data_IF_261330237005
#
_entry.id   IF_261330237005
#
_cell.length_a   1.000
_cell.length_b   1.000
_cell.length_c   1.000
_cell.angle_alpha   90.00
_cell.angle_beta   90.00
_cell.angle_gamma   90.00
#
_symmetry.space_group_name_H-M   'P 1'
#
loop_
_entity.id
_entity.type
_entity.pdbx_description
1 polymer ?
#
# COMPACT_ATOMS: atom_id res chain seq x y z
N UNK A 1 26.16 39.97 -63.86
CA UNK A 1 25.69 38.14 -63.51
C UNK A 1 25.33 38.76 -62.29
N UNK A 2 24.09 39.44 -61.82
CA UNK A 2 23.43 38.93 -60.58
C UNK A 2 23.74 37.65 -59.55
N UNK A 3 23.35 37.09 -58.90
CA UNK A 3 23.47 36.06 -57.76
C UNK A 3 22.02 35.84 -57.80
N UNK A 4 21.19 34.38 -57.88
CA UNK A 4 20.40 34.42 -57.68
C UNK A 4 19.87 34.21 -56.19
N UNK A 5 18.74 34.35 -55.78
CA UNK A 5 18.05 34.19 -53.90
C UNK A 5 18.11 33.15 -53.50
N UNK A 6 18.97 33.02 -52.67
CA UNK A 6 18.48 31.48 -52.00
C UNK A 6 17.16 30.81 -51.04
N UNK A 7 16.74 30.58 -52.03
CA UNK A 7 15.67 29.61 -51.46
C UNK A 7 15.50 29.66 -50.18
N UNK A 8 14.49 29.55 -49.32
CA UNK A 8 14.28 29.45 -48.00
C UNK A 8 13.55 27.98 -48.23
N UNK A 9 13.97 26.93 -47.55
CA UNK A 9 13.47 25.90 -47.20
C UNK A 9 12.30 25.98 -46.52
N UNK A 10 11.34 24.88 -47.11
CA UNK A 10 9.87 25.46 -46.42
C UNK A 10 9.84 24.07 -44.70
N UNK A 11 9.21 24.43 -43.59
CA UNK A 11 9.50 23.99 -42.44
C UNK A 11 9.25 22.47 -42.41
N UNK A 12 10.09 21.67 -42.13
CA UNK A 12 9.72 20.41 -41.81
C UNK A 12 8.36 20.28 -41.38
N UNK A 13 7.68 19.45 -41.94
CA UNK A 13 6.49 18.84 -41.35
C UNK A 13 6.66 18.05 -40.07
N UNK A 14 6.53 18.09 -39.03
CA UNK A 14 6.00 17.89 -37.22
C UNK A 14 5.67 16.12 -37.61
N UNK A 15 6.73 15.32 -36.76
CA UNK A 15 5.73 13.84 -37.22
C UNK A 15 4.52 14.04 -36.39
N UNK A 16 3.49 13.05 -37.07
CA UNK A 16 1.95 12.68 -36.36
C UNK A 16 1.93 12.49 -35.00
N UNK A 17 3.18 12.02 -34.85
CA UNK A 17 3.57 10.30 -33.33
C UNK A 17 3.38 11.96 -31.73
N UNK A 18 4.19 12.67 -32.21
CA UNK A 18 4.04 13.79 -31.48
C UNK A 18 2.91 14.29 -30.59
N UNK A 19 1.96 14.74 -31.64
CA UNK A 19 0.77 14.93 -31.46
C UNK A 19 0.28 14.12 -30.19
N UNK A 20 0.65 13.06 -30.98
CA UNK A 20 -0.51 11.57 -29.78
C UNK A 20 0.24 11.67 -28.84
N UNK A 21 1.33 11.85 -28.57
CA UNK A 21 2.05 11.43 -27.55
C UNK A 21 1.58 12.91 -26.41
N UNK A 22 1.35 13.93 -27.15
CA UNK A 22 1.23 15.23 -26.18
C UNK A 22 -0.73 15.06 -26.02
N UNK A 23 -1.58 15.08 -26.83
CA UNK A 23 -2.83 14.09 -26.14
C UNK A 23 -2.62 12.76 -24.93
N UNK A 24 -2.31 12.04 -25.70
CA UNK A 24 -2.42 10.92 -24.14
C UNK A 24 -1.96 11.68 -22.86
N UNK A 25 -0.51 12.76 -22.37
CA UNK A 25 -0.51 13.42 -21.35
C UNK A 25 -1.69 13.72 -21.13
N UNK A 26 -2.35 14.67 -21.67
CA UNK A 26 -3.31 15.91 -21.48
C UNK A 26 -4.57 15.39 -21.12
N UNK A 27 -4.88 13.54 -21.61
CA UNK A 27 -6.16 12.67 -21.20
C UNK A 27 -5.64 12.03 -20.20
N UNK A 28 -4.49 11.55 -19.61
CA UNK A 28 -3.65 11.73 -18.09
C UNK A 28 -4.16 12.70 -16.91
N UNK A 29 -3.71 14.18 -17.41
CA UNK A 29 -3.65 15.65 -16.69
C UNK A 29 -5.67 15.41 -16.50
N UNK A 30 -6.33 15.56 -17.67
CA UNK A 30 -7.57 15.79 -17.35
C UNK A 30 -8.73 14.71 -16.64
N UNK A 31 -7.69 13.30 -16.57
CA UNK A 31 -8.66 12.50 -15.82
C UNK A 31 -8.23 12.69 -14.29
N UNK A 32 -6.97 13.03 -14.01
CA UNK A 32 -6.76 13.56 -12.81
C UNK A 32 -6.98 14.61 -12.44
N UNK A 33 -7.41 15.61 -13.12
CA UNK A 33 -8.41 16.73 -12.77
C UNK A 33 -9.24 16.41 -12.68
N UNK A 34 -10.26 15.32 -12.63
CA UNK A 34 -11.24 15.54 -12.24
C UNK A 34 -11.47 13.81 -11.52
N UNK A 35 -10.36 13.19 -10.82
CA UNK A 35 -10.48 12.45 -9.60
C UNK A 35 -11.06 13.09 -8.64
N UNK A 36 -12.15 12.80 -7.62
CA UNK A 36 -12.38 13.00 -6.73
C UNK A 36 -12.35 12.41 -5.34
N UNK A 37 -11.63 10.79 -5.43
CA UNK A 37 -10.98 10.82 -4.60
C UNK A 37 -9.32 9.89 -4.65
N UNK A 38 -8.79 9.62 -3.82
CA UNK A 38 -7.75 8.73 -4.08
C UNK A 38 -7.84 7.26 -2.99
N UNK A 39 -7.70 6.21 -3.59
CA UNK A 39 -7.92 5.07 -2.72
C UNK A 39 -6.01 4.92 -2.42
N UNK A 40 -5.76 4.42 -0.84
CA UNK A 40 -4.64 3.84 -0.72
C UNK A 40 -4.65 2.42 -1.02
N UNK A 41 -3.05 2.35 -1.53
CA UNK A 41 -2.43 0.92 -1.87
C UNK A 41 -1.78 0.26 -0.71
N UNK A 42 -2.81 -1.04 -0.09
CA UNK A 42 -2.90 -1.05 0.82
C UNK A 42 -2.49 -3.05 0.76
N UNK A 43 -1.98 -3.29 1.83
CA UNK A 43 -1.39 -4.77 2.11
C UNK A 43 -2.68 -5.50 2.32
N UNK A 44 -3.01 -7.01 1.34
CA UNK A 44 -4.17 -8.21 1.28
C UNK A 44 -4.75 -7.98 3.14
N UNK A 45 -3.97 -8.09 4.34
CA UNK A 45 -4.29 -8.00 5.18
C UNK A 45 -5.51 -6.98 5.78
N UNK A 46 -5.76 -5.71 5.26
CA UNK A 46 -6.91 -4.46 5.02
C UNK A 46 -8.03 -5.00 3.94
N UNK A 47 -7.68 -5.96 3.14
CA UNK A 47 -9.01 -6.06 2.22
C UNK A 47 -9.21 -7.19 2.38
N UNK A 48 -8.64 -8.41 2.18
CA UNK A 48 -8.96 -9.85 2.73
C UNK A 48 -9.40 -10.25 3.62
N UNK A 49 -10.60 -10.79 3.99
CA UNK A 49 -11.20 -11.82 4.89
C UNK A 49 -10.19 -12.18 5.65
N UNK A 50 -10.59 -12.34 6.98
CA UNK A 50 -9.29 -12.53 8.18
C UNK A 50 -9.43 -14.35 7.91
N UNK A 51 -8.30 -14.71 7.90
CA UNK A 51 -8.00 -16.16 7.44
C UNK A 51 -8.78 -16.97 8.60
N UNK A 52 -8.84 -18.27 8.98
CA UNK A 52 -9.84 -18.93 9.45
C UNK A 52 -8.77 -20.08 9.91
N UNK A 53 -9.03 -20.61 10.98
CA UNK A 53 -8.35 -21.97 11.84
C UNK A 53 -9.70 -22.86 12.42
N UNK A 54 -9.18 -24.03 12.52
CA UNK A 54 -10.18 -24.77 12.86
C UNK A 54 -9.77 -24.96 14.62
N UNK A 55 -10.86 -24.59 15.26
CA UNK A 55 -10.67 -25.13 16.83
C UNK A 55 -11.59 -26.05 17.26
N UNK A 56 -11.90 -26.83 18.54
CA UNK A 56 -12.27 -27.16 19.79
C UNK A 56 -13.15 -26.76 20.01
N UNK A 57 -14.56 -26.79 20.48
CA UNK A 57 -15.74 -25.98 21.70
C UNK A 57 -16.24 -26.77 21.89
N UNK A 58 -16.31 -26.76 23.15
CA UNK A 58 -17.18 -27.52 24.33
C UNK A 58 -17.93 -26.73 24.45
N UNK A 59 -19.29 -27.18 24.66
CA UNK A 59 -20.61 -26.78 25.17
C UNK A 59 -20.77 -27.04 26.89
N UNK A 60 -20.90 -26.22 27.50
CA UNK A 60 -21.21 -26.12 29.01
C UNK A 60 -22.22 -27.05 29.47
N UNK A 61 -22.50 -28.16 30.51
CA UNK A 61 -23.78 -28.90 30.84
C UNK A 61 -24.25 -27.52 31.84
N UNK A 62 -24.28 -27.06 32.75
CA UNK A 62 -24.38 -25.90 33.77
C UNK A 62 -23.74 -24.55 33.56
N UNK A 63 -24.35 -23.39 33.16
CA UNK A 63 -23.33 -22.17 33.13
C UNK A 63 -22.92 -21.51 34.25
N UNK A 64 -23.17 -22.21 35.29
CA UNK A 64 -22.64 -22.38 36.93
C UNK A 64 -20.94 -22.16 36.63
N UNK A 65 -21.05 -23.15 35.77
CA UNK A 65 -19.09 -23.71 35.74
C UNK A 65 -18.79 -23.02 34.53
N UNK A 66 -18.86 -21.72 34.07
CA UNK A 66 -18.37 -21.41 33.03
C UNK A 66 -16.92 -20.84 33.62
N UNK A 67 -17.33 -20.03 34.44
CA UNK A 67 -16.38 -18.91 35.00
C UNK A 67 -14.78 -19.80 36.13
N UNK A 68 -15.67 -21.12 36.79
CA UNK A 68 -14.37 -22.29 36.69
C UNK A 68 -13.65 -22.67 35.81
N UNK A 69 -14.14 -23.41 35.07
CA UNK A 69 -13.79 -23.60 33.75
C UNK A 69 -12.98 -22.74 32.80
N UNK A 70 -13.53 -21.41 32.69
CA UNK A 70 -12.73 -20.52 32.29
C UNK A 70 -11.08 -20.54 33.26
N UNK A 71 -11.13 -19.92 34.66
CA UNK A 71 -10.04 -19.90 35.04
C UNK A 71 -8.98 -21.29 34.82
N UNK A 72 -9.57 -22.16 35.07
CA UNK A 72 -8.34 -23.68 34.72
C UNK A 72 -8.07 -23.83 33.50
N UNK A 73 -9.06 -23.44 32.88
CA UNK A 73 -8.20 -23.10 31.25
C UNK A 73 -7.32 -22.36 30.66
N UNK A 74 -7.54 -21.09 31.24
CA UNK A 74 -6.40 -20.33 30.97
C UNK A 74 -5.19 -20.59 31.92
N UNK A 75 -5.13 -21.48 32.84
CA UNK A 75 -3.75 -21.54 33.09
C UNK A 75 -3.28 -23.12 33.01
N UNK A 76 -4.14 -24.09 32.53
CA UNK A 76 -3.32 -25.29 31.72
C UNK A 76 -3.72 -25.51 30.35
N UNK A 77 -4.48 -24.72 29.74
CA UNK A 77 -4.65 -24.46 27.86
C UNK A 77 -4.90 -23.38 27.61
N UNK A 78 -3.77 -22.63 27.74
CA UNK A 78 -4.08 -21.36 27.02
C UNK A 78 -3.99 -21.19 25.62
N UNK A 79 -4.95 -20.19 25.35
CA UNK A 79 -4.80 -20.33 23.88
C UNK A 79 -4.14 -19.29 23.15
N UNK A 80 -2.32 -19.50 23.02
CA UNK A 80 -1.52 -19.29 22.52
C UNK A 80 -2.11 -18.77 21.36
N UNK A 81 -1.84 -17.61 20.76
CA UNK A 81 -1.78 -17.27 19.49
C UNK A 81 -3.28 -16.63 19.41
N UNK A 82 -4.05 -17.12 19.93
CA UNK A 82 -5.73 -16.50 19.97
C UNK A 82 -6.28 -15.99 20.94
N UNK A 83 -5.28 -15.10 21.42
CA UNK A 83 -5.83 -13.84 22.72
C UNK A 83 -7.02 -12.90 22.44
N UNK A 84 -6.99 -12.78 21.32
CA UNK A 84 -8.18 -11.68 20.40
C UNK A 84 -9.40 -12.13 20.61
N UNK A 85 -9.68 -13.66 20.44
CA UNK A 85 -10.64 -14.17 20.56
C UNK A 85 -11.49 -14.25 22.03
N UNK A 86 -12.54 -14.14 22.14
CA UNK A 86 -13.71 -14.25 22.96
C UNK A 86 -13.71 -15.81 23.60
N UNK A 87 -12.69 -16.00 24.91
CA UNK A 87 -13.32 -17.64 25.08
C UNK A 87 -14.24 -18.25 25.42
N UNK A 88 -15.15 -17.54 25.55
CA UNK A 88 -16.87 -17.81 25.91
C UNK A 88 -17.85 -17.04 25.15
N UNK A 89 -18.93 -17.88 24.34
CA UNK A 89 -20.13 -17.72 24.24
C UNK A 89 -21.24 -17.87 24.56
N UNK A 90 -22.06 -16.88 25.30
CA UNK A 90 -23.01 -18.48 26.22
C UNK A 90 -22.58 -19.17 26.44
N UNK A 91 -22.90 -20.31 26.71
CA UNK A 91 -22.28 -21.98 26.51
C UNK A 91 -21.06 -22.46 25.87
N UNK A 92 -21.29 -21.83 25.11
CA UNK A 92 -20.06 -22.46 24.58
C UNK A 92 -18.08 -21.97 24.83
N UNK A 93 -17.47 -23.11 25.08
CA UNK A 93 -16.27 -22.38 25.40
C UNK A 93 -14.97 -22.81 24.46
N UNK A 94 -14.56 -21.97 23.99
CA UNK A 94 -13.07 -22.42 22.82
C UNK A 94 -12.32 -22.89 23.76
N UNK A 95 -11.84 -24.01 23.49
CA UNK A 95 -11.12 -25.41 24.41
C UNK A 95 -9.51 -25.02 23.54
N UNK A 96 -9.03 -25.50 22.39
CA UNK A 96 -7.64 -25.10 21.82
C UNK A 96 -7.90 -25.72 19.87
N UNK A 97 -7.27 -25.28 19.31
CA UNK A 97 -7.05 -25.53 18.19
C UNK A 97 -7.11 -27.20 17.73
N UNK A 98 -7.52 -27.44 16.81
CA UNK A 98 -7.94 -28.64 16.31
C UNK A 98 -6.37 -29.59 16.16
N UNK A 99 -5.15 -28.87 15.81
CA UNK A 99 -3.81 -29.19 15.36
C UNK A 99 -3.09 -29.42 16.92
N UNK A 100 -3.63 -29.77 18.53
CA UNK A 100 -3.35 -29.23 19.82
C UNK A 100 -3.49 -31.20 19.83
N UNK A 101 -4.38 -31.42 19.25
CA UNK A 101 -4.10 -32.86 19.42
C UNK A 101 -3.23 -34.09 19.69
N UNK A 102 -2.39 -34.16 19.24
CA UNK A 102 -0.81 -34.41 18.84
C UNK A 102 -0.91 -36.03 18.95
N UNK A 103 -1.90 -36.34 18.23
CA UNK A 103 -2.08 -38.12 17.91
C UNK A 103 -3.23 -38.88 18.92
N UNK A 104 -3.66 -38.19 19.98
CA UNK A 104 -4.97 -38.53 20.33
C UNK A 104 -6.45 -38.86 19.51
N UNK A 105 -6.49 -39.70 20.16
CA UNK A 105 -8.12 -40.05 19.64
C UNK A 105 -9.21 -38.96 19.67
N UNK A 106 -9.23 -38.21 20.71
CA UNK A 106 -10.59 -37.19 20.59
C UNK A 106 -10.11 -35.89 21.68
N UNK A 107 -11.38 -34.99 21.41
CA UNK A 107 -10.57 -33.67 22.20
C UNK A 107 -10.88 -33.89 23.99
N UNK A 108 -11.88 -35.05 23.74
CA UNK A 108 -12.33 -35.94 25.66
C UNK A 108 -10.52 -36.55 25.83
N UNK A 109 -10.38 -37.34 25.43
CA UNK A 109 -9.29 -37.53 26.07
C UNK A 109 -7.83 -36.93 26.25
N UNK A 110 -7.90 -35.38 25.64
CA UNK A 110 -7.35 -34.56 25.43
C UNK A 110 -7.21 -33.43 26.84
N UNK A 111 -8.81 -33.53 27.22
CA UNK A 111 -9.09 -32.52 28.42
C UNK A 111 -9.34 -33.76 29.65
N UNK A 112 -9.15 -35.28 29.31
CA UNK A 112 -8.53 -35.89 30.76
C UNK A 112 -7.42 -36.13 31.06
N UNK A 113 -6.17 -35.89 30.54
CA UNK A 113 -4.84 -36.35 30.37
C UNK A 113 -4.63 -34.56 30.78
N UNK A 114 -5.26 -33.36 30.47
CA UNK A 114 -4.82 -32.11 30.47
C UNK A 114 -4.91 -31.14 31.32
N UNK A 115 -6.40 -31.56 31.57
CA UNK A 115 -7.34 -30.36 32.63
C UNK A 115 -8.43 -31.69 33.11
N UNK A 116 -7.74 -32.89 34.00
CA UNK A 116 -8.95 -33.47 34.52
C UNK A 116 -10.50 -33.19 35.28
N UNK A 117 -10.14 -32.13 35.60
CA UNK A 117 -11.02 -31.12 36.87
C UNK A 117 -12.08 -30.83 35.62
N UNK A 118 -11.75 -30.68 34.25
CA UNK A 118 -13.43 -30.37 33.47
C UNK A 118 -14.29 -31.60 32.47
N UNK A 119 -13.34 -32.40 32.86
CA UNK A 119 -14.30 -33.71 32.22
C UNK A 119 -15.53 -33.79 32.17
N UNK A 120 -16.11 -33.63 33.27
CA UNK A 120 -17.58 -33.64 32.90
C UNK A 120 -18.60 -33.07 32.83
N UNK A 121 -17.88 -31.45 32.48
CA UNK A 121 -18.32 -30.46 32.63
C UNK A 121 -19.56 -30.22 31.26
N UNK A 122 -18.76 -30.93 29.88
CA UNK A 122 -19.30 -30.60 28.99
C UNK A 122 -20.07 -31.49 28.32
N UNK A 123 -21.50 -31.13 27.52
CA UNK A 123 -22.26 -31.78 27.16
C UNK A 123 -22.00 -32.54 26.16
N UNK A 124 -21.51 -32.04 25.36
CA UNK A 124 -20.78 -32.33 23.75
C UNK A 124 -19.87 -31.24 23.32
N UNK A 125 -18.67 -31.73 22.22
CA UNK A 125 -17.89 -30.83 21.57
C UNK A 125 -18.12 -30.80 20.06
N UNK A 126 -17.92 -29.43 19.15
CA UNK A 126 -17.69 -29.09 18.12
C UNK A 126 -16.53 -29.15 17.49
N UNK A 127 -16.25 -28.73 16.02
CA UNK A 127 -15.26 -28.36 15.54
C UNK A 127 -15.89 -26.80 14.91
N UNK A 128 -15.26 -26.11 15.12
CA UNK A 128 -15.69 -24.37 14.46
C UNK A 128 -14.16 -23.63 13.95
N UNK A 129 -14.56 -23.05 12.68
CA UNK A 129 -13.64 -22.13 12.78
C UNK A 129 -14.10 -20.64 12.85
N UNK A 130 -12.34 -20.12 13.25
CA UNK A 130 -12.47 -19.13 13.91
C UNK A 130 -11.29 -18.13 13.52
N UNK A 131 -11.24 -16.67 13.52
CA UNK A 131 -10.38 -16.20 12.66
C UNK A 131 -8.97 -16.33 13.48
N UNK A 132 -8.07 -16.60 12.60
CA UNK A 132 -6.82 -17.02 12.97
C UNK A 132 -5.95 -15.73 14.02
N UNK A 133 -6.40 -14.60 13.26
CA UNK A 133 -5.74 -12.90 13.35
C UNK A 133 -6.71 -11.91 14.23
N UNK A 134 -6.55 -11.46 14.66
CA UNK A 134 -7.85 -9.66 15.15
C UNK A 134 -7.85 -9.19 13.88
N UNK A 135 -8.69 -9.01 13.52
CA UNK A 135 -9.38 -8.28 12.76
C UNK A 135 -8.81 -7.26 12.80
N UNK A 136 -8.64 -6.22 11.35
CA UNK A 136 -8.00 -4.32 11.45
C UNK A 136 -9.03 -3.94 11.03
N UNK A 137 -10.12 -4.18 11.03
CA UNK A 137 -10.87 -2.55 9.84
C UNK A 137 -12.28 -3.78 10.49
N UNK A 138 -13.00 -2.73 10.87
CA UNK A 138 -14.76 -2.80 10.89
C UNK A 138 -15.07 -3.83 10.12
N UNK A 139 -15.00 -3.49 8.97
CA UNK A 139 -15.32 -4.85 7.58
C UNK A 139 -15.27 -5.90 7.36
N UNK A 140 -13.90 -6.16 7.71
CA UNK A 140 -13.59 -7.68 8.43
C UNK A 140 -14.39 -7.88 9.77
N UNK A 141 -13.99 -7.42 10.67
CA UNK A 141 -14.51 -7.51 12.00
C UNK A 141 -16.37 -8.12 12.19
N UNK A 142 -17.37 -7.36 11.28
CA UNK A 142 -18.32 -7.80 10.83
C UNK A 142 -18.87 -9.20 10.17
N UNK A 143 -17.66 -9.88 9.35
CA UNK A 143 -17.88 -11.11 8.92
C UNK A 143 -17.67 -12.26 9.65
N UNK A 144 -16.80 -12.07 10.89
CA UNK A 144 -16.58 -12.72 11.87
C UNK A 144 -17.65 -13.70 12.70
N UNK A 145 -18.02 -15.14 12.40
CA UNK A 145 -18.34 -16.07 13.17
C UNK A 145 -18.41 -16.02 14.58
N UNK A 146 -17.41 -15.90 15.57
CA UNK A 146 -17.03 -15.50 16.43
C UNK A 146 -16.25 -14.29 16.99
N UNK A 147 -17.27 -14.09 18.29
CA UNK A 147 -16.48 -13.01 19.16
C UNK A 147 -14.90 -12.71 19.38
N UNK A 148 -14.76 -11.77 18.77
CA UNK A 148 -13.27 -11.09 18.96
C UNK A 148 -13.03 -10.09 20.19
N UNK A 149 -11.99 -9.28 20.69
CA UNK A 149 -11.92 -8.35 21.56
C UNK A 149 -11.46 -7.38 20.44
N UNK A 150 -12.22 -6.69 19.27
CA UNK A 150 -11.76 -5.86 18.58
C UNK A 150 -12.17 -4.35 18.97
N UNK A 151 -11.12 -3.64 18.56
CA UNK A 151 -11.68 -1.94 18.80
C UNK A 151 -10.60 -1.35 17.73
N UNK A 152 -11.73 -0.46 16.79
CA UNK A 152 -11.59 0.07 15.76
C UNK A 152 -10.58 1.05 15.83
N UNK A 153 -9.69 0.78 15.18
CA UNK A 153 -8.42 1.83 14.63
C UNK A 153 -8.77 3.08 13.81
N UNK A 154 -9.15 4.39 14.30
CA UNK A 154 -9.60 5.66 13.39
C UNK A 154 -8.94 5.12 12.45
N UNK A 155 -7.04 5.56 12.36
CA UNK A 155 -6.19 5.35 11.43
C UNK A 155 -6.70 4.61 10.30
N UNK A 156 -6.96 3.59 11.08
CA UNK A 156 -6.92 2.31 9.50
C UNK A 156 -8.29 2.68 9.28
N UNK A 157 -9.22 2.43 9.67
CA UNK A 157 -10.85 2.96 9.32
C UNK A 157 -10.54 3.99 8.05
N UNK A 158 -9.69 5.45 8.53
CA UNK A 158 -9.68 6.39 7.55
C UNK A 158 -8.98 6.06 6.31
N UNK A 159 -7.87 5.17 6.75
CA UNK A 159 -6.99 4.45 5.31
C UNK A 159 -7.61 3.34 4.43
N UNK A 160 -8.60 2.80 4.61
CA UNK A 160 -9.41 2.13 3.97
C UNK A 160 -10.51 2.79 3.55
N UNK A 161 -10.95 3.48 3.89
CA UNK A 161 -11.88 4.95 3.13
C UNK A 161 -11.32 5.63 2.14
N UNK A 162 -12.29 5.69 0.94
CA UNK A 162 -11.91 6.57 -0.11
C UNK A 162 -11.88 8.31 0.57
N UNK A 163 -12.01 8.34 1.64
CA UNK A 163 -11.76 9.69 2.09
C UNK A 163 -10.95 9.83 3.19
N UNK A 164 -9.64 9.27 2.54
CA UNK A 164 -8.51 9.47 3.71
C UNK A 164 -7.87 10.76 3.45
N UNK A 165 -8.27 11.48 2.35
CA UNK A 165 -7.28 12.69 1.92
C UNK A 165 -8.15 13.93 1.80
N UNK A 166 -8.20 15.25 2.18
CA UNK A 166 -8.81 16.65 2.48
C UNK A 166 -9.02 16.61 1.00
N UNK A 167 -9.98 17.79 0.61
CA UNK A 167 -10.40 18.30 0.02
C UNK A 167 -8.87 19.26 -0.95
N UNK A 168 -8.23 19.70 0.18
CA UNK A 168 -7.01 20.94 0.39
C UNK A 168 -5.80 19.45 -0.23
N UNK A 169 -5.21 18.23 0.24
CA UNK A 169 -4.30 17.69 0.05
C UNK A 169 -4.40 16.98 -1.96
N UNK A 170 -5.95 16.53 -1.75
CA UNK A 170 -6.52 16.48 -2.90
C UNK A 170 -5.79 17.60 -4.10
N UNK A 171 -6.05 18.28 -4.08
CA UNK A 171 -5.59 19.28 -4.93
C UNK A 171 -4.38 19.65 -5.12
N UNK A 172 -2.98 19.62 -3.96
CA UNK A 172 -1.58 19.45 -3.94
C UNK A 172 -1.82 18.31 -4.71
N UNK A 173 -2.35 16.70 -4.47
CA UNK A 173 -2.10 15.55 -5.03
C UNK A 173 -1.95 16.20 -6.30
N UNK A 174 -3.00 16.33 -7.31
CA UNK A 174 -3.04 16.95 -8.68
C UNK A 174 -2.58 18.11 -9.03
N UNK A 175 -1.78 18.78 -8.48
CA UNK A 175 -1.47 19.78 -8.98
C UNK A 175 0.46 18.97 -8.73
N UNK A 176 1.05 18.33 -8.28
CA UNK A 176 2.26 17.73 -8.25
C UNK A 176 2.43 16.58 -9.10
N UNK A 177 1.12 15.80 -9.39
CA UNK A 177 0.85 14.82 -10.23
C UNK A 177 0.93 15.60 -11.96
N UNK A 178 0.38 16.52 -11.73
CA UNK A 178 0.07 17.52 -13.04
C UNK A 178 1.94 17.52 -13.32
N UNK A 179 2.50 18.28 -12.41
CA UNK A 179 3.85 18.84 -12.40
C UNK A 179 4.66 17.43 -13.07
N UNK A 180 4.07 16.38 -12.62
CA UNK A 180 5.36 15.09 -12.74
C UNK A 180 4.81 14.49 -14.90
N UNK A 181 3.61 14.68 -15.07
CA UNK A 181 3.57 14.58 -16.60
C UNK A 181 4.15 15.72 -17.34
N UNK A 182 4.37 17.25 -16.46
CA UNK A 182 4.71 17.90 -17.86
C UNK A 182 6.38 18.12 -17.74
N UNK A 183 6.90 17.33 -17.00
CA UNK A 183 8.26 16.77 -16.62
C UNK A 183 8.57 15.62 -17.89
N UNK A 184 7.74 14.73 -17.60
CA UNK A 184 7.96 13.82 -18.41
C UNK A 184 7.61 14.26 -20.16
N UNK A 185 7.04 15.11 -20.15
CA UNK A 185 6.11 15.95 -21.66
C UNK A 185 7.77 16.42 -22.06
N UNK A 186 8.43 17.13 -21.16
CA UNK A 186 9.61 18.13 -21.61
C UNK A 186 10.79 17.10 -21.89
N UNK A 187 10.81 15.91 -20.87
CA UNK A 187 11.84 14.54 -21.61
C UNK A 187 11.60 14.38 -22.77
N UNK A 188 10.39 14.28 -23.03
CA UNK A 188 10.29 13.36 -24.89
C UNK A 188 10.29 14.42 -25.47
N UNK A 189 10.36 15.52 -25.43
CA UNK A 189 10.50 16.45 -26.45
C UNK A 189 11.98 16.75 -27.02
N UNK A 190 12.26 16.63 -25.88
CA UNK A 190 13.99 16.42 -25.83
C UNK A 190 15.23 15.61 -26.07
N UNK A 191 14.49 14.34 -25.76
CA UNK A 191 15.37 12.89 -26.40
C UNK A 191 14.77 12.63 -27.80
N UNK A 192 14.00 13.55 -28.60
CA UNK A 192 13.89 12.74 -30.29
C UNK A 192 13.42 11.33 -29.90
N UNK A 193 12.34 10.52 -29.22
CA UNK A 193 12.63 9.16 -29.05
C UNK A 193 11.31 8.88 -29.59
N UNK A 194 11.66 7.81 -30.13
CA UNK A 194 10.54 7.19 -30.57
C UNK A 194 8.81 6.53 -29.93
N UNK A 195 7.72 7.05 -30.65
CA UNK A 195 6.77 6.13 -29.58
C UNK A 195 6.45 4.72 -28.53
N UNK A 196 7.83 3.81 -29.32
CA UNK A 196 7.96 3.00 -28.26
C UNK A 196 8.78 3.04 -26.64
N UNK A 197 9.22 4.32 -26.73
CA UNK A 197 9.73 4.94 -25.08
C UNK A 197 9.38 5.37 -24.02
N UNK A 198 7.43 5.57 -24.43
CA UNK A 198 6.37 6.32 -23.63
C UNK A 198 6.44 5.21 -22.84
N UNK A 199 6.29 3.66 -23.00
CA UNK A 199 5.93 2.66 -22.47
C UNK A 199 7.26 2.93 -20.94
N UNK A 200 8.31 2.94 -21.49
CA UNK A 200 9.70 2.94 -20.96
C UNK A 200 9.92 4.43 -20.31
N UNK A 201 9.44 5.18 -20.39
CA UNK A 201 9.53 6.42 -19.41
C UNK A 201 8.92 6.73 -18.79
N UNK A 202 9.87 6.37 -17.70
CA UNK A 202 9.22 6.97 -15.85
C UNK A 202 9.51 8.16 -15.67
N UNK A 203 8.89 9.12 -15.03
CA UNK A 203 9.33 10.23 -14.83
C UNK A 203 8.59 10.42 -12.68
N UNK A 204 10.27 11.12 -12.27
CA UNK A 204 9.82 11.34 -10.45
C UNK A 204 10.15 12.58 -9.95
N UNK A 205 9.39 13.13 -9.53
CA UNK A 205 9.17 14.41 -8.59
C UNK A 205 9.69 14.02 -7.11
N UNK A 206 10.18 14.97 -6.90
CA UNK A 206 10.22 14.96 -5.03
C UNK A 206 9.69 16.35 -4.63
N UNK A 207 8.48 16.24 -3.70
CA UNK A 207 8.40 17.93 -3.03
C UNK A 207 8.76 17.64 -1.93
N UNK A 208 9.24 19.08 -1.25
CA UNK A 208 9.52 19.24 0.41
C UNK A 208 7.88 19.46 0.74
N UNK A 209 7.53 18.69 1.78
CA UNK A 209 5.88 19.17 2.33
C UNK A 209 6.05 20.03 3.36
N UNK A 210 7.11 20.49 3.45
CA UNK A 210 7.17 22.04 4.41
C UNK A 210 7.04 23.10 3.72
N UNK A 211 7.58 23.34 2.26
CA UNK A 211 7.29 24.22 1.16
C UNK A 211 6.43 24.08 0.32
N UNK A 212 5.43 23.14 -0.21
CA UNK A 212 4.93 22.81 -1.07
C UNK A 212 5.98 23.20 -2.37
N UNK A 213 7.29 22.65 -2.54
CA UNK A 213 8.08 23.08 -3.42
C UNK A 213 8.52 21.75 -4.75
N UNK A 214 9.27 21.94 -5.54
CA UNK A 214 9.83 20.65 -5.96
C UNK A 214 10.92 20.65 -6.12
N UNK A 215 11.99 19.57 -5.24
CA UNK A 215 13.19 20.23 -4.91
C UNK A 215 13.85 19.10 -5.49
N UNK A 216 13.47 17.96 -6.52
CA UNK A 216 14.39 17.30 -7.49
C UNK A 216 13.07 16.45 -8.21
N UNK A 217 13.47 16.40 -9.57
CA UNK A 217 12.74 15.87 -10.77
C UNK A 217 13.97 14.54 -11.48
N UNK A 218 13.56 13.48 -11.78
CA UNK A 218 14.44 12.64 -12.82
C UNK A 218 13.49 12.05 -13.74
N UNK A 219 14.44 11.58 -14.38
CA UNK A 219 13.91 10.20 -15.48
C UNK A 219 14.74 9.09 -15.36
N UNK A 220 13.54 8.05 -16.19
CA UNK A 220 14.47 6.78 -16.19
C UNK A 220 15.73 6.39 -17.38
N UNK A 221 17.07 5.93 -16.77
CA UNK A 221 18.36 6.27 -17.27
C UNK A 221 18.10 4.94 -18.11
N UNK A 222 18.07 4.49 -19.40
CA UNK A 222 17.85 3.20 -20.29
C UNK A 222 19.24 2.39 -20.33
N UNK A 223 20.36 3.64 -19.94
CA UNK A 223 21.86 3.13 -19.74
C UNK A 223 22.53 2.28 -19.19
N UNK A 224 21.27 2.45 -17.36
CA UNK A 224 22.04 1.84 -16.20
C UNK A 224 20.82 0.46 -15.75
N UNK A 225 21.30 -0.35 -15.32
CA UNK A 225 19.53 -1.40 -14.56
C UNK A 225 19.32 -0.76 -13.42
N UNK A 226 19.99 -0.53 -12.83
CA UNK A 226 19.75 0.11 -11.30
C UNK A 226 19.03 1.79 -11.36
N UNK A 227 19.12 2.38 -12.15
CA UNK A 227 19.19 4.26 -12.15
C UNK A 227 17.61 4.51 -12.68
N UNK A 228 17.07 3.44 -11.72
CA UNK A 228 15.31 4.02 -11.95
C UNK A 228 14.91 5.49 -11.88
N UNK A 229 13.82 6.28 -12.11
CA UNK A 229 13.46 7.57 -12.46
C UNK A 229 13.83 7.57 -10.68
N UNK A 230 13.23 6.75 -9.22
CA UNK A 230 12.73 6.84 -8.05
C UNK A 230 14.24 7.19 -7.30
N UNK A 231 15.04 6.74 -7.86
CA UNK A 231 16.38 6.38 -7.58
C UNK A 231 17.64 7.50 -7.75
N UNK A 232 17.25 7.93 -9.22
CA UNK A 232 17.69 9.80 -9.42
C UNK A 232 16.99 10.20 -8.69
N UNK A 233 15.87 10.57 -8.89
CA UNK A 233 15.35 11.79 -7.75
C UNK A 233 15.98 11.71 -5.94
N UNK A 234 15.83 10.45 -5.99
CA UNK A 234 16.46 10.46 -4.37
C UNK A 234 18.28 10.88 -4.37
N UNK A 235 18.81 10.45 -5.44
CA UNK A 235 20.55 11.32 -5.85
C UNK A 235 20.27 12.58 -5.43
N UNK A 236 19.38 12.83 -6.61
CA UNK A 236 19.45 14.41 -7.21
C UNK A 236 18.99 15.10 -5.82
N UNK A 237 18.00 14.68 -4.54
CA UNK A 237 17.82 15.92 -3.77
C UNK A 237 19.06 15.63 -2.75
N UNK A 238 19.46 14.63 -2.83
CA UNK A 238 21.31 14.30 -1.90
C UNK A 238 22.27 15.21 -2.61
N UNK A 239 22.31 15.48 -3.82
CA UNK A 239 23.47 16.30 -4.55
C UNK A 239 23.40 17.86 -4.22
N UNK A 240 21.56 18.19 -3.92
CA UNK A 240 21.01 19.56 -3.17
C UNK A 240 21.70 19.56 -1.66
N UNK A 241 22.08 18.85 -1.02
CA UNK A 241 22.76 18.55 0.11
C UNK A 241 24.34 18.35 -0.09
N UNK A 242 25.09 18.37 -0.95
CA UNK A 242 26.59 18.33 -1.00
C UNK A 242 26.85 16.56 -1.04
N UNK A 243 25.58 15.84 -1.06
CA UNK A 243 25.69 14.47 -0.93
C UNK A 243 25.44 14.13 -2.57
N UNK A 244 25.31 12.53 -3.01
CA UNK A 244 25.04 11.99 -3.66
C UNK A 244 25.92 11.16 -4.69
N UNK A 245 25.63 9.99 -4.78
CA UNK A 245 26.48 8.91 -5.61
C UNK A 245 27.02 8.73 -6.66
N UNK A 246 25.82 9.06 -7.48
CA UNK A 246 25.70 9.46 -9.17
C UNK A 246 26.45 10.50 -9.40
N UNK A 247 27.67 10.55 -10.47
CA UNK A 247 28.07 11.60 -11.42
C UNK A 247 27.21 11.88 -12.17
N UNK A 248 26.26 13.17 -12.12
CA UNK A 248 25.38 13.46 -13.32
C UNK A 248 26.87 14.08 -14.37
N UNK A 249 26.75 14.35 -15.58
CA UNK A 249 27.48 15.31 -16.14
C UNK A 249 26.71 16.17 -16.85
N UNK A 250 26.39 17.81 -15.95
CA UNK A 250 25.75 18.39 -16.69
C UNK A 250 26.45 19.60 -15.65
N UNK A 251 27.14 20.59 -16.73
CA UNK A 251 27.39 21.75 -15.68
C UNK A 251 26.24 22.87 -15.90
N UNK A 252 25.28 22.50 -14.74
CA UNK A 252 24.24 23.39 -14.51
C UNK A 252 24.86 24.50 -13.22
N UNK A 253 25.45 25.53 -13.32
CA UNK A 253 25.66 26.68 -13.04
C UNK A 253 25.27 26.81 -10.81
N UNK A 254 23.75 26.30 -10.93
CA UNK A 254 23.28 26.99 -9.69
C UNK A 254 23.34 25.45 -8.53
N UNK A 255 24.09 25.21 -7.32
CA UNK A 255 23.96 24.34 -6.65
C UNK A 255 22.62 24.34 -6.06
N UNK A 256 21.62 24.72 -5.39
CA UNK A 256 20.73 24.55 -5.10
C UNK A 256 19.12 23.89 -6.31
N UNK A 257 19.78 23.18 -7.27
CA UNK A 257 18.73 22.84 -8.37
C UNK A 257 19.83 21.50 -9.23
N UNK A 258 20.58 20.93 -8.39
CA UNK A 258 21.66 20.22 -8.93
C UNK A 258 20.98 18.62 -9.64
N UNK A 259 21.11 18.64 -10.93
CA UNK A 259 19.97 17.27 -11.12
C UNK A 259 18.64 17.95 -11.79
N UNK A 260 17.80 18.89 -12.35
CA UNK A 260 16.92 19.61 -13.02
C UNK A 260 17.72 20.57 -13.66
N UNK A 261 17.77 20.03 -14.64
CA UNK A 261 17.50 20.84 -16.35
C UNK A 261 16.57 22.77 -16.40
N UNK A 262 17.72 23.69 -16.42
CA UNK A 262 17.33 25.09 -15.96
C UNK A 262 16.08 25.29 -17.38
N UNK A 263 16.33 24.06 -18.74
CA UNK A 263 15.00 24.56 -19.19
C UNK A 263 13.70 23.67 -19.02
N UNK A 264 13.96 23.14 -17.72
CA UNK A 264 12.93 22.19 -17.07
C UNK A 264 12.36 22.81 -15.76
N UNK A 265 12.88 24.26 -15.34
CA UNK A 265 12.46 25.14 -14.22
C UNK A 265 11.25 25.57 -15.00
N UNK A 266 10.77 25.87 -16.25
CA UNK A 266 9.71 26.43 -16.46
C UNK A 266 8.25 25.76 -16.58
N UNK A 267 8.59 24.63 -16.24
CA UNK A 267 7.56 23.93 -16.26
C UNK A 267 7.31 22.89 -14.33
N UNK A 268 7.92 23.70 -13.69
CA UNK A 268 7.80 23.12 -12.34
C UNK A 268 7.16 24.41 -11.56
#
# INVERSE_FOLDING_TARGET
MEPLPKDKEPPTKKPKIEDDISKTIDSHIKNIKRCKSLKAVLGDDFEKPVPLIQVYVGHVRNPKDLSKTILILNEKVPLKGLHHLKRVRKREVLLCPTHYLNGMSSIQEYLEINVPELKDIFEYFKDLSVPMYAPKVKRQYNQLLWSCNFHPNKYYEKLVSDNFFSNEEMKLHTKFMTVAFEVQRWHLKVTDHSAEILLKTNATVIVDPSTDSVVAASFFNDDHPVQHSAMLAIDNVAKTQQGGAWGTCSQTIDCALSGVDSELLIYL
#
